data_IF_989728170197
#
_entry.id   IF_989728170197
#
_cell.length_a   1.000
_cell.length_b   1.000
_cell.length_c   1.000
_cell.angle_alpha   90.00
_cell.angle_beta   90.00
_cell.angle_gamma   90.00
#
_symmetry.space_group_name_H-M   'P 1'
#
loop_
_entity.id
_entity.type
_entity.pdbx_description
1 polymer ?
#
# COMPACT_ATOMS: atom_id res chain seq x y z
N UNK A 1 7.53 24.01 6.14
CA UNK A 1 6.46 23.63 6.55
C UNK A 1 5.83 21.97 6.37
N UNK A 2 6.36 21.24 5.34
CA UNK A 2 6.27 19.99 4.84
C UNK A 2 6.39 18.68 5.94
N UNK A 3 7.51 19.19 6.92
CA UNK A 3 8.27 18.26 7.57
C UNK A 3 7.02 17.99 9.03
N UNK A 4 6.46 18.92 9.74
CA UNK A 4 5.37 19.29 10.12
C UNK A 4 4.40 17.82 10.44
N UNK A 5 3.98 18.29 9.30
CA UNK A 5 2.78 17.35 8.71
C UNK A 5 2.73 15.48 8.72
N UNK A 6 4.01 15.06 8.26
CA UNK A 6 4.59 14.05 8.66
C UNK A 6 4.62 12.97 9.55
N UNK A 7 5.37 14.45 10.87
CA UNK A 7 5.42 13.50 12.28
C UNK A 7 3.80 13.81 13.40
N UNK A 8 3.12 14.77 12.62
CA UNK A 8 1.90 14.36 13.22
C UNK A 8 1.01 13.35 12.69
N UNK A 9 1.38 12.38 11.28
CA UNK A 9 0.68 11.44 11.07
C UNK A 9 1.44 10.52 11.36
N UNK A 10 2.83 10.29 12.09
CA UNK A 10 3.42 8.88 12.72
C UNK A 10 2.85 8.62 14.31
N UNK A 11 2.94 10.52 14.65
CA UNK A 11 2.01 10.06 15.99
C UNK A 11 0.44 9.38 16.37
N UNK A 12 -0.36 10.18 15.19
CA UNK A 12 -1.64 9.60 14.76
C UNK A 12 -1.52 7.99 14.75
N UNK A 13 -0.53 7.41 13.82
CA UNK A 13 -0.90 5.59 13.72
C UNK A 13 -0.34 5.22 15.07
N UNK A 14 0.67 5.76 15.94
CA UNK A 14 1.08 5.13 17.01
C UNK A 14 0.43 4.88 17.97
N UNK A 15 -0.52 6.25 18.61
CA UNK A 15 -1.53 6.42 19.31
C UNK A 15 -2.68 5.38 18.89
N UNK A 16 -3.16 4.93 17.49
CA UNK A 16 -4.26 3.93 16.60
C UNK A 16 -3.79 2.45 17.42
N UNK A 17 -2.76 1.92 17.07
CA UNK A 17 -1.77 0.97 17.67
C UNK A 17 -2.42 0.95 18.77
N UNK A 18 -2.01 1.80 19.76
CA UNK A 18 -2.08 1.31 21.26
C UNK A 18 -3.55 0.50 21.72
N UNK A 19 -4.80 1.76 20.93
CA UNK A 19 -5.93 1.40 21.09
C UNK A 19 -6.98 0.18 20.92
N UNK A 20 -6.29 -0.59 20.06
CA UNK A 20 -6.68 -1.94 19.53
C UNK A 20 -5.79 -3.13 19.58
N UNK A 21 -5.35 -3.53 20.86
CA UNK A 21 -4.62 -4.76 21.26
C UNK A 21 -5.81 -5.02 21.93
N UNK A 22 -7.31 -5.02 22.30
CA UNK A 22 -8.55 -5.87 22.45
C UNK A 22 -9.34 -6.37 21.91
N UNK A 23 -9.27 -6.55 20.22
CA UNK A 23 -9.88 -7.40 19.09
C UNK A 23 -9.11 -7.61 18.46
N UNK A 24 -8.78 -9.03 19.27
CA UNK A 24 -8.04 -10.02 18.08
C UNK A 24 -8.85 -11.04 17.05
N UNK A 25 -8.18 -10.71 15.51
CA UNK A 25 -8.90 -11.56 14.68
C UNK A 25 -9.24 -10.35 13.63
N UNK A 26 -10.37 -9.45 13.62
CA UNK A 26 -10.41 -7.88 12.90
C UNK A 26 -9.20 -6.99 12.64
N UNK A 27 -8.66 -6.86 13.33
CA UNK A 27 -7.24 -5.84 13.52
C UNK A 27 -6.18 -6.03 12.43
N UNK A 28 -5.64 -7.10 12.30
CA UNK A 28 -4.59 -7.55 11.25
C UNK A 28 -4.97 -7.31 10.30
N UNK A 29 -5.45 -6.94 9.78
CA UNK A 29 -5.74 -6.43 8.33
C UNK A 29 -6.33 -5.03 8.15
N UNK A 30 -6.40 -4.57 9.21
CA UNK A 30 -5.85 -2.98 9.09
C UNK A 30 -4.86 -2.65 9.35
N UNK A 31 -4.25 -3.28 10.36
CA UNK A 31 -2.88 -2.88 10.67
C UNK A 31 -1.65 -3.07 9.25
N UNK A 32 -2.06 -4.24 8.49
CA UNK A 32 -1.32 -4.58 6.92
C UNK A 32 -1.27 -3.57 6.30
N UNK A 33 -2.66 -3.31 6.02
CA UNK A 33 -2.93 -2.33 5.28
C UNK A 33 -2.00 -0.44 5.64
N UNK A 34 -2.60 -0.56 6.83
CA UNK A 34 -2.39 1.00 7.09
C UNK A 34 -0.21 1.35 7.29
N UNK A 35 0.10 -0.04 7.68
CA UNK A 35 2.16 -0.23 7.24
C UNK A 35 2.15 -0.09 6.33
N UNK A 36 1.20 -0.37 4.96
CA UNK A 36 1.61 -0.98 3.56
C UNK A 36 1.59 0.79 3.03
N UNK A 37 0.30 1.11 3.66
CA UNK A 37 0.32 2.50 3.19
C UNK A 37 1.17 3.89 3.00
N UNK A 38 1.67 3.77 4.54
CA UNK A 38 2.30 4.79 5.25
C UNK A 38 4.22 4.61 4.56
N UNK A 39 4.45 3.58 4.03
CA UNK A 39 6.07 3.55 3.78
C UNK A 39 5.68 3.49 1.91
N UNK A 40 4.44 3.84 1.59
CA UNK A 40 4.44 4.13 0.14
C UNK A 40 4.43 5.96 0.10
N UNK A 41 3.67 6.57 0.96
CA UNK A 41 3.54 8.15 1.50
C UNK A 41 4.94 8.95 1.44
N UNK A 42 6.24 8.48 1.33
CA UNK A 42 7.50 9.15 1.59
C UNK A 42 7.75 9.11 0.45
N UNK A 43 7.61 8.50 -0.39
CA UNK A 43 8.25 8.93 -1.82
C UNK A 43 7.38 9.88 -3.05
N UNK A 44 6.67 11.28 -2.23
CA UNK A 44 6.18 12.23 -3.11
C UNK A 44 6.97 12.77 -3.73
N UNK A 45 8.45 12.76 -3.76
CA UNK A 45 9.47 13.48 -4.20
C UNK A 45 9.87 12.86 -5.50
N UNK A 46 10.28 13.25 -6.54
CA UNK A 46 11.23 12.49 -7.26
C UNK A 46 12.48 12.39 -7.05
N UNK A 47 12.56 11.37 -6.87
CA UNK A 47 14.37 10.75 -6.51
C UNK A 47 14.45 9.66 -7.73
N UNK A 48 15.52 10.52 -8.34
CA UNK A 48 15.53 9.07 -9.54
C UNK A 48 16.11 7.95 -8.81
N UNK A 49 16.03 6.86 -9.35
CA UNK A 49 16.75 5.78 -9.32
C UNK A 49 17.84 5.64 -8.98
N UNK A 50 18.29 5.88 -7.74
CA UNK A 50 19.68 5.37 -7.83
C UNK A 50 19.45 3.73 -7.40
N UNK A 51 19.89 3.03 -8.17
CA UNK A 51 20.44 1.73 -8.30
C UNK A 51 21.16 1.34 -6.87
N UNK A 52 20.27 1.52 -5.29
CA UNK A 52 21.04 1.46 -4.75
C UNK A 52 21.12 -0.11 -4.64
N UNK A 53 22.74 -0.35 -3.90
CA UNK A 53 23.33 -1.32 -4.49
C UNK A 53 23.12 -2.24 -2.86
N UNK A 54 21.40 -2.71 -2.94
CA UNK A 54 21.36 -3.89 -1.62
C UNK A 54 22.18 -4.47 -1.66
N UNK A 55 22.69 -4.78 -0.80
CA UNK A 55 23.19 -6.43 -0.44
C UNK A 55 22.67 -7.16 -0.08
N UNK A 56 22.47 -7.90 -1.22
CA UNK A 56 21.37 -9.04 -1.11
C UNK A 56 21.15 -10.15 -0.22
N UNK A 57 22.62 -10.14 0.15
CA UNK A 57 23.02 -11.41 1.05
C UNK A 57 22.24 -10.71 2.35
N UNK A 58 21.76 -9.43 2.38
CA UNK A 58 20.78 -9.23 3.79
C UNK A 58 19.31 -9.84 3.85
N UNK A 59 18.97 -9.94 2.56
CA UNK A 59 17.63 -10.36 2.07
C UNK A 59 17.36 -11.84 2.55
N UNK A 60 16.27 -12.56 3.21
CA UNK A 60 16.18 -13.45 3.45
C UNK A 60 15.95 -14.40 2.37
N UNK A 61 16.45 -15.21 2.25
CA UNK A 61 16.58 -16.60 1.16
C UNK A 61 15.34 -17.14 1.15
N UNK A 62 14.05 -17.37 2.11
CA UNK A 62 13.01 -17.87 1.90
C UNK A 62 12.11 -16.49 1.41
N UNK A 63 12.54 -15.69 2.03
CA UNK A 63 11.56 -14.21 1.03
C UNK A 63 11.94 -14.10 -0.55
N UNK A 64 13.22 -14.49 -1.09
CA UNK A 64 13.29 -14.33 -2.50
C UNK A 64 12.52 -15.63 -3.40
N UNK A 65 12.97 -16.78 -2.28
CA UNK A 65 12.58 -18.05 -3.10
C UNK A 65 10.66 -17.75 -3.25
N UNK A 66 10.06 -17.34 -2.27
CA UNK A 66 8.76 -16.87 -2.55
C UNK A 66 8.46 -16.17 -3.37
N UNK A 67 9.17 -14.83 -3.55
CA UNK A 67 9.08 -13.91 -4.66
C UNK A 67 9.22 -14.43 -5.85
N UNK A 68 10.12 -15.59 -6.34
CA UNK A 68 10.45 -16.39 -7.42
C UNK A 68 9.32 -17.06 -7.81
N UNK A 69 8.83 -17.25 -6.72
CA UNK A 69 7.79 -18.42 -7.21
C UNK A 69 6.14 -17.56 -7.54
N UNK A 70 6.27 -16.69 -6.86
CA UNK A 70 5.15 -15.30 -7.10
C UNK A 70 5.25 -15.13 -8.46
N UNK A 71 6.42 -14.37 -8.26
CA UNK A 71 6.16 -13.73 -9.96
C UNK A 71 7.52 -14.13 -10.91
N UNK A 72 7.69 -15.43 -11.38
CA UNK A 72 8.91 -15.77 -11.83
C UNK A 72 8.67 -15.05 -13.38
N UNK A 73 7.73 -14.49 -13.64
CA UNK A 73 8.50 -13.36 -15.09
C UNK A 73 8.93 -12.15 -15.03
N UNK A 74 8.79 -11.90 -13.60
CA UNK A 74 9.91 -10.38 -13.09
C UNK A 74 11.08 -10.33 -13.06
N UNK A 75 12.06 -9.42 -13.55
CA UNK A 75 12.86 -8.72 -13.41
C UNK A 75 13.24 -7.49 -13.12
N UNK A 76 14.30 -7.27 -12.99
CA UNK A 76 14.91 -5.93 -12.55
C UNK A 76 14.47 -5.32 -10.94
N UNK A 77 13.72 -6.51 -10.38
CA UNK A 77 13.34 -6.20 -8.93
C UNK A 77 14.22 -5.47 -8.14
N UNK A 78 13.91 -4.16 -7.46
CA UNK A 78 14.32 -3.69 -6.66
C UNK A 78 14.46 -4.14 -5.11
N UNK A 79 15.36 -4.69 -4.29
CA UNK A 79 14.86 -5.28 -2.99
C UNK A 79 15.93 -4.45 -1.80
N UNK A 80 15.14 -3.99 -0.88
CA UNK A 80 15.13 -2.88 0.32
C UNK A 80 15.17 -4.08 1.30
N UNK A 81 16.30 -4.37 2.18
CA UNK A 81 16.28 -4.21 3.68
C UNK A 81 15.53 -3.29 4.35
N UNK A 82 14.62 -3.61 5.30
CA UNK A 82 13.64 -2.41 5.98
C UNK A 82 14.10 -2.94 7.37
N UNK A 83 13.93 -2.04 8.20
CA UNK A 83 14.03 -1.99 9.89
C UNK A 83 13.39 -3.28 10.51
N UNK A 84 14.41 -3.93 11.23
CA UNK A 84 13.38 -5.33 12.24
C UNK A 84 14.01 -6.78 11.30
N UNK A 85 14.51 -6.64 10.04
CA UNK A 85 14.98 -8.06 9.24
C UNK A 85 13.58 -7.95 8.40
N UNK A 86 12.81 -6.98 8.55
CA UNK A 86 11.96 -7.21 7.24
C UNK A 86 12.49 -6.92 5.83
N UNK A 87 11.94 -7.28 4.80
CA UNK A 87 12.36 -6.72 3.23
C UNK A 87 11.26 -6.49 2.61
N UNK A 88 11.72 -5.76 1.54
CA UNK A 88 10.62 -5.46 0.15
C UNK A 88 11.39 -5.53 -1.34
N UNK A 89 10.60 -6.27 -2.21
CA UNK A 89 10.89 -5.67 -3.44
C UNK A 89 10.17 -4.96 -4.15
N UNK A 90 10.54 -3.86 -4.94
CA UNK A 90 10.13 -3.17 -5.91
C UNK A 90 10.26 -3.82 -7.26
N UNK A 91 8.92 -3.47 -8.20
CA UNK A 91 9.12 -3.83 -9.98
C UNK A 91 7.71 -3.24 -10.39
N UNK A 92 8.29 -3.28 -12.19
CA UNK A 92 6.98 -2.79 -12.47
C UNK A 92 6.60 -3.73 -13.68
N UNK A 93 5.34 -3.79 -13.45
CA UNK A 93 4.95 -4.63 -14.77
C UNK A 93 3.48 -3.89 -15.69
N UNK A 94 4.03 -4.19 -16.99
CA UNK A 94 2.88 -3.47 -17.72
C UNK A 94 2.13 -1.66 -17.25
N UNK A 95 2.94 -0.96 -16.66
CA UNK A 95 2.94 0.09 -16.31
C UNK A 95 2.57 0.41 -14.83
N UNK A 96 2.44 -1.02 -13.95
CA UNK A 96 1.77 -0.43 -12.44
C UNK A 96 3.04 -0.89 -11.76
N UNK A 97 3.28 0.04 -10.55
CA UNK A 97 4.57 -0.54 -9.80
C UNK A 97 3.58 -1.20 -8.83
N UNK A 98 4.52 -2.29 -8.34
CA UNK A 98 4.18 -3.25 -7.38
C UNK A 98 5.64 -3.29 -6.49
N UNK A 99 4.93 -3.29 -5.20
CA UNK A 99 5.85 -3.57 -3.97
C UNK A 99 5.31 -4.94 -2.89
N UNK A 100 6.41 -5.55 -2.84
CA UNK A 100 6.28 -6.65 -2.22
C UNK A 100 6.92 -7.24 -0.64
N UNK A 101 6.05 -6.94 0.90
CA UNK A 101 6.53 -6.91 1.75
C UNK A 101 6.63 -8.37 2.33
N UNK A 102 7.82 -8.77 2.80
CA UNK A 102 8.47 -9.88 3.45
C UNK A 102 8.56 -9.25 5.35
N UNK A 103 8.05 -10.84 6.00
CA UNK A 103 8.76 -10.37 7.35
C UNK A 103 10.08 -11.00 7.45
N UNK A 104 10.74 -10.72 8.70
CA UNK A 104 11.81 -11.13 8.98
C UNK A 104 12.62 -12.53 8.96
N UNK A 105 10.94 -13.40 9.06
CA UNK A 105 11.07 -14.80 9.02
C UNK A 105 10.99 -15.28 7.03
N UNK A 106 10.78 -14.21 6.45
CA UNK A 106 10.79 -14.16 5.00
C UNK A 106 9.35 -14.96 4.62
N UNK A 107 8.28 -14.38 5.19
CA UNK A 107 7.20 -15.03 5.34
C UNK A 107 6.70 -13.75 4.32
N UNK A 108 5.66 -13.81 3.13
CA UNK A 108 5.38 -12.73 2.59
C UNK A 108 3.82 -12.23 3.29
N UNK A 109 4.18 -11.19 3.31
CA UNK A 109 3.26 -10.39 4.17
C UNK A 109 2.01 -9.26 3.92
N UNK A 110 2.75 -8.86 2.52
CA UNK A 110 1.43 -7.97 1.76
C UNK A 110 2.35 -7.84 0.52
N UNK A 111 1.03 -7.36 -0.65
CA UNK A 111 1.39 -7.00 -2.08
C UNK A 111 0.67 -5.65 -2.01
N UNK A 112 1.26 -4.89 -2.44
CA UNK A 112 1.01 -3.48 -3.33
C UNK A 112 0.84 -3.61 -4.45
N UNK A 113 -0.17 -2.98 -5.23
CA UNK A 113 -0.23 -2.31 -6.69
C UNK A 113 -0.71 -1.15 -6.77
N UNK A 114 0.30 0.02 -7.25
CA UNK A 114 -0.34 1.66 -7.54
C UNK A 114 -0.69 1.67 -8.98
N UNK A 115 -1.60 2.35 -9.66
CA UNK A 115 -2.03 2.60 -10.45
C UNK A 115 -2.93 3.16 -10.84
N UNK A 116 -3.47 4.07 -11.80
CA UNK A 116 -4.25 5.67 -12.15
C UNK A 116 -5.62 4.42 -12.42
N UNK A 117 -6.84 5.43 -12.86
CA UNK A 117 -7.85 4.73 -12.31
C UNK A 117 -8.50 4.01 -13.78
N UNK A 118 -7.64 3.98 -14.70
CA UNK A 118 -7.94 3.43 -15.97
C UNK A 118 -7.49 2.15 -16.05
N UNK A 119 -6.90 1.68 -14.99
CA UNK A 119 -6.45 -0.02 -14.68
C UNK A 119 -7.31 -0.57 -13.20
N UNK A 120 -8.37 0.86 -12.81
CA UNK A 120 -9.43 0.16 -11.68
C UNK A 120 -10.01 -0.94 -12.49
N UNK A 121 -10.49 -1.91 -11.67
CA UNK A 121 -11.60 -3.01 -12.51
C UNK A 121 -12.94 -2.23 -12.36
N UNK A 122 -13.69 -2.59 -13.67
CA UNK A 122 -14.62 -1.87 -13.65
C UNK A 122 -15.85 -1.68 -12.71
N UNK A 123 -16.57 -2.80 -12.30
CA UNK A 123 -17.28 -2.87 -10.87
C UNK A 123 -16.84 -1.68 -9.72
N UNK A 124 -15.50 -2.12 -9.66
CA UNK A 124 -14.92 -1.07 -8.22
C UNK A 124 -14.82 0.31 -8.72
N UNK A 125 -14.61 0.76 -9.66
CA UNK A 125 -14.93 1.92 -10.51
C UNK A 125 -16.37 2.50 -10.58
N UNK A 126 -17.01 1.81 -11.06
CA UNK A 126 -18.38 2.14 -10.99
C UNK A 126 -19.28 2.40 -9.67
N UNK A 127 -19.36 1.82 -8.99
CA UNK A 127 -19.70 1.73 -7.40
C UNK A 127 -18.77 3.06 -6.70
N UNK A 128 -17.48 3.44 -6.97
CA UNK A 128 -16.68 4.91 -6.60
C UNK A 128 -17.45 5.72 -7.31
N UNK A 129 -17.56 5.48 -8.71
CA UNK A 129 -18.34 7.01 -9.50
C UNK A 129 -19.38 7.22 -9.41
N UNK A 130 -20.66 6.54 -8.56
CA UNK A 130 -21.97 6.38 -8.43
C UNK A 130 -21.94 7.43 -7.01
N UNK A 131 -21.10 6.86 -6.41
CA UNK A 131 -20.95 7.41 -5.15
C UNK A 131 -20.38 9.36 -5.08
N UNK A 132 -19.53 9.10 -5.93
CA UNK A 132 -18.80 10.11 -5.89
C UNK A 132 -18.53 10.94 -6.99
N UNK A 133 -19.70 11.32 -7.65
CA UNK A 133 -19.85 11.55 -9.45
C UNK A 133 -18.94 12.56 -10.06
N UNK A 134 -19.01 13.83 -8.27
CA UNK A 134 -17.97 14.84 -8.89
C UNK A 134 -17.04 14.75 -8.42
N UNK A 135 -16.02 13.12 -8.05
CA UNK A 135 -14.88 13.84 -7.30
C UNK A 135 -13.92 13.25 -9.02
N UNK A 136 -12.65 13.26 -8.91
CA UNK A 136 -11.39 12.56 -9.77
C UNK A 136 -10.90 11.46 -9.01
N UNK A 137 -10.99 10.11 -9.51
CA UNK A 137 -9.80 9.38 -9.09
C UNK A 137 -8.30 10.06 -9.56
N UNK A 138 -7.52 10.10 -8.22
CA UNK A 138 -6.16 10.36 -8.74
C UNK A 138 -5.20 9.76 -8.60
N UNK A 139 -5.49 8.58 -7.82
CA UNK A 139 -4.60 7.12 -7.78
C UNK A 139 -5.62 5.74 -6.77
N UNK A 140 -4.94 4.84 -7.03
CA UNK A 140 -5.12 3.59 -6.46
C UNK A 140 -4.02 2.95 -6.09
N UNK A 141 -4.29 2.09 -4.89
CA UNK A 141 -4.15 1.37 -4.11
C UNK A 141 -4.09 0.14 -4.00
N UNK A 142 -3.78 -1.23 -4.81
CA UNK A 142 -4.63 -2.18 -4.51
C UNK A 142 -3.70 -3.22 -3.58
N UNK A 143 -4.49 -3.31 -2.37
CA UNK A 143 -3.63 -4.13 -1.68
C UNK A 143 -4.06 -5.87 -1.11
N UNK A 144 -2.97 -6.30 -1.12
CA UNK A 144 -3.25 -7.78 -0.87
C UNK A 144 -2.67 -8.41 0.29
N UNK A 145 -3.23 -8.88 1.26
CA UNK A 145 -2.52 -9.76 2.29
C UNK A 145 -2.62 -11.75 2.45
N UNK A 146 -1.92 -11.93 3.31
CA UNK A 146 -2.31 -13.82 3.69
C UNK A 146 -3.93 -13.59 3.78
N UNK A 147 -4.11 -12.41 4.61
CA UNK A 147 -5.71 -12.97 5.55
C UNK A 147 -7.06 -12.36 4.11
N UNK A 148 -6.39 -11.73 2.96
CA UNK A 148 -7.31 -11.22 2.49
C UNK A 148 -7.80 -12.45 1.16
N UNK A 149 -7.82 -13.86 1.23
CA UNK A 149 -7.95 -14.79 0.76
C UNK A 149 -8.82 -14.23 -1.40
N UNK A 150 -6.94 -13.80 -1.44
CA UNK A 150 -6.94 -14.15 -3.04
C UNK A 150 -8.16 -12.73 -3.58
N UNK A 151 -9.38 -11.94 -2.71
CA UNK A 151 -10.21 -10.59 -2.76
C UNK A 151 -8.85 -9.21 -2.22
N UNK A 152 -8.43 -8.52 -3.28
CA UNK A 152 -8.00 -7.26 -3.00
C UNK A 152 -8.54 -6.23 -1.73
N UNK A 153 -7.96 -5.59 -1.51
CA UNK A 153 -8.87 -4.15 -0.82
C UNK A 153 -8.10 -3.03 -1.89
N UNK A 154 -9.30 -2.43 -2.43
CA UNK A 154 -8.37 -0.84 -2.90
C UNK A 154 -8.38 0.10 -2.25
N UNK A 155 -7.96 1.00 -2.11
CA UNK A 155 -7.76 2.40 -1.56
C UNK A 155 -7.66 3.20 -2.59
N UNK A 156 -8.57 4.28 -2.54
CA UNK A 156 -8.69 4.49 -4.15
C UNK A 156 -8.84 6.49 -3.11
N UNK A 157 -8.28 6.85 -4.10
CA UNK A 157 -7.94 8.56 -3.50
C UNK A 157 -8.71 9.31 -4.50
N UNK A 158 -9.43 10.14 -3.85
CA UNK A 158 -10.38 10.99 -4.48
C UNK A 158 -10.63 11.84 -4.34
N UNK A 159 -10.58 13.01 -5.52
CA UNK A 159 -10.48 14.49 -4.71
C UNK A 159 -11.34 15.44 -5.77
N UNK A 160 -11.76 16.70 -5.12
CA UNK A 160 -12.69 17.75 -5.57
C UNK A 160 -11.82 18.80 -5.38
N UNK A 161 -12.63 20.10 -5.35
CA UNK A 161 -12.11 21.30 -5.30
C UNK A 161 -11.75 21.66 -3.89
N UNK A 162 -11.99 20.60 -2.83
CA UNK A 162 -11.87 21.01 -1.37
C UNK A 162 -11.40 19.81 -0.56
N UNK A 163 -11.37 18.94 -0.90
CA UNK A 163 -11.04 17.88 -0.16
C UNK A 163 -10.43 16.97 -1.01
N UNK A 164 -9.16 15.96 0.16
CA UNK A 164 -8.72 14.42 -0.40
C UNK A 164 -9.83 13.56 0.12
N UNK A 165 -9.93 12.75 -0.25
CA UNK A 165 -10.43 11.24 0.45
C UNK A 165 -9.72 10.12 -0.15
N UNK A 166 -9.78 9.07 1.08
CA UNK A 166 -9.32 7.84 0.94
C UNK A 166 -10.27 7.17 0.74
N UNK A 167 -11.21 6.50 -0.07
CA UNK A 167 -12.32 5.72 -0.37
C UNK A 167 -11.84 4.25 -0.20
N UNK A 168 -11.74 3.23 0.91
CA UNK A 168 -11.59 2.24 0.58
C UNK A 168 -12.85 1.10 -0.30
N UNK A 169 -12.50 0.34 -1.05
CA UNK A 169 -13.41 -0.64 -1.25
C UNK A 169 -13.30 -2.39 -1.35
N UNK A 170 -14.06 -3.20 -0.26
CA UNK A 170 -13.53 -4.34 0.14
C UNK A 170 -14.30 -5.54 0.08
N UNK A 171 -14.17 -6.72 -0.56
CA UNK A 171 -15.42 -7.50 -0.87
C UNK A 171 -16.79 -6.61 -1.18
N UNK A 172 -16.73 -5.93 -1.99
CA UNK A 172 -18.38 -5.08 -2.36
C UNK A 172 -18.97 -4.18 -1.37
N UNK A 173 -18.00 -3.84 -0.92
CA UNK A 173 -18.24 -3.21 0.69
C UNK A 173 -17.31 -1.26 0.60
N UNK A 174 -17.95 -0.18 0.48
CA UNK A 174 -17.50 0.73 0.31
C UNK A 174 -17.58 1.73 1.67
N UNK A 175 -16.63 1.97 2.18
CA UNK A 175 -16.65 3.30 2.97
C UNK A 175 -15.23 4.71 3.21
N UNK A 176 -15.49 5.46 3.78
CA UNK A 176 -14.46 6.62 3.99
C UNK A 176 -13.49 6.12 4.76
N UNK A 177 -12.23 5.94 4.08
CA UNK A 177 -11.05 5.77 5.28
C UNK A 177 -10.24 6.61 6.02
N UNK A 178 -9.98 7.84 5.35
CA UNK A 178 -9.69 9.11 5.54
C UNK A 178 -10.57 10.38 4.70
N UNK A 179 -10.37 11.15 4.90
CA UNK A 179 -10.99 12.62 4.84
C UNK A 179 -9.98 14.04 5.32
N UNK A 180 -9.63 14.71 4.22
CA UNK A 180 -8.73 15.75 4.30
C UNK A 180 -9.05 16.91 3.46
N UNK A 181 -8.93 18.49 4.06
CA UNK A 181 -9.13 19.72 3.34
C UNK A 181 -8.11 19.71 2.63
N UNK A 182 -8.54 20.26 1.53
CA UNK A 182 -7.29 21.42 0.91
C UNK A 182 -7.35 22.51 1.58
N UNK A 183 -5.62 22.88 1.39
CA UNK A 183 -5.32 24.46 2.25
C UNK A 183 -5.86 25.43 1.39
#
# INVERSE_FOLDING_TARGET
FLIAGAMLLFQAISSYAHAQQAEKGKNAYRFSIALAISYNTEQGSGVSASIGNTNLLSINARAMKDFRKRYANVSGEAWTDLDNGKSRAKFTVNGVNHTVYYAKNGNWTASLKNYTEDKLPFEVRDQVKRAYYDFTIAFVQEVETPESDGKPTYIIHIEDKHTYQFVRVCDGKMDIWKKLNKQ
#
